data_IF_353678999909
#
_entry.id   IF_353678999909
#
_cell.length_a   1.000
_cell.length_b   1.000
_cell.length_c   1.000
_cell.angle_alpha   90.00
_cell.angle_beta   90.00
_cell.angle_gamma   90.00
#
_symmetry.space_group_name_H-M   'P 1'
#
loop_
_entity.id
_entity.type
_entity.pdbx_description
1 polymer ?
#
# COMPACT_ATOMS: atom_id res chain seq x y z
N UNK A 1 2.61 -10.16 -1.41
CA UNK A 1 1.86 -9.69 -2.75
C UNK A 1 2.93 -10.32 -4.27
N UNK A 2 2.55 -10.12 -4.90
CA UNK A 2 3.31 -9.87 -6.59
C UNK A 2 3.41 -8.86 -6.91
N UNK A 3 4.75 -8.32 -7.10
CA UNK A 3 5.33 -6.42 -7.81
C UNK A 3 5.97 -6.43 -9.08
N UNK A 4 5.90 -5.74 -9.87
CA UNK A 4 6.72 -5.12 -11.03
C UNK A 4 7.71 -4.52 -10.53
N UNK A 5 8.73 -4.87 -10.69
CA UNK A 5 9.93 -3.73 -10.10
C UNK A 5 10.14 -2.86 -11.61
N UNK A 6 10.23 -1.35 -11.45
CA UNK A 6 10.09 -0.29 -12.49
C UNK A 6 11.53 -0.51 -13.55
N UNK A 7 12.86 -0.90 -13.15
CA UNK A 7 13.66 -1.44 -13.56
C UNK A 7 13.79 -3.13 -14.17
N UNK A 8 12.75 -3.81 -14.38
CA UNK A 8 12.23 -5.15 -15.17
C UNK A 8 11.61 -4.59 -16.42
N UNK A 9 12.61 -5.43 -17.06
CA UNK A 9 12.14 -4.63 -18.66
C UNK A 9 11.31 -6.35 -19.33
N UNK A 10 11.18 -7.30 -18.71
CA UNK A 10 10.76 -8.65 -19.23
C UNK A 10 9.21 -9.00 -18.16
N UNK A 11 9.72 -8.53 -16.98
CA UNK A 11 8.16 -8.26 -16.59
C UNK A 11 6.90 -8.07 -17.69
N UNK A 12 5.79 -8.40 -16.85
CA UNK A 12 4.38 -8.16 -18.23
C UNK A 12 3.11 -8.00 -17.20
N UNK A 13 3.52 -7.55 -16.26
CA UNK A 13 2.60 -6.80 -14.79
C UNK A 13 1.43 -7.74 -14.61
N UNK A 14 2.15 -9.56 -14.74
CA UNK A 14 1.40 -10.57 -14.24
C UNK A 14 2.00 -10.99 -12.90
N UNK A 15 0.97 -12.26 -12.71
CA UNK A 15 1.53 -13.09 -11.76
C UNK A 15 2.88 -13.92 -12.19
N UNK A 16 3.45 -13.77 -12.93
CA UNK A 16 4.49 -14.12 -12.98
C UNK A 16 5.78 -13.43 -12.72
N UNK A 17 5.59 -12.22 -12.78
CA UNK A 17 6.97 -11.49 -12.40
C UNK A 17 7.61 -11.54 -11.55
N UNK A 18 7.26 -11.46 -10.55
CA UNK A 18 7.77 -11.72 -9.34
C UNK A 18 7.51 -13.37 -7.94
N UNK A 19 8.15 -13.28 -7.66
CA UNK A 19 8.40 -14.29 -6.12
C UNK A 19 7.37 -13.33 -5.33
N UNK A 20 6.51 -14.40 -4.74
CA UNK A 20 6.25 -13.49 -3.33
C UNK A 20 6.71 -12.67 -2.39
N UNK A 21 6.52 -11.21 -2.07
CA UNK A 21 6.97 -10.79 -1.33
C UNK A 21 6.20 -10.71 -0.18
N UNK A 22 6.99 -10.81 0.68
CA UNK A 22 5.77 -10.40 2.71
C UNK A 22 5.65 -8.86 2.76
N UNK A 23 5.26 -8.43 3.43
CA UNK A 23 4.44 -7.28 3.38
C UNK A 23 4.56 -6.90 4.98
N UNK A 24 5.07 -5.45 5.20
CA UNK A 24 4.96 -5.22 6.58
C UNK A 24 3.99 -4.83 7.07
N UNK A 25 3.49 -4.89 8.61
CA UNK A 25 2.42 -4.62 9.17
C UNK A 25 2.66 -3.77 10.57
N UNK A 26 1.57 -3.10 10.17
CA UNK A 26 1.80 -2.42 11.59
C UNK A 26 2.08 -2.81 12.81
N UNK A 27 1.03 -3.83 13.22
CA UNK A 27 1.03 -4.44 13.80
C UNK A 27 0.70 -5.97 13.53
N UNK A 28 1.77 -6.97 14.16
CA UNK A 28 1.76 -8.18 13.60
C UNK A 28 1.62 -9.59 14.91
N UNK A 29 0.91 -10.29 15.36
CA UNK A 29 1.05 -11.43 16.49
C UNK A 29 -0.02 -12.79 16.18
N UNK A 30 0.63 -13.48 16.54
CA UNK A 30 -0.27 -14.84 16.42
C UNK A 30 -2.01 -14.99 16.32
N UNK A 31 -2.35 -14.71 15.42
CA UNK A 31 -3.79 -14.62 14.90
C UNK A 31 -4.07 -13.32 15.95
N UNK A 32 -3.63 -12.25 15.72
CA UNK A 32 -4.66 -10.80 15.72
C UNK A 32 -3.40 -10.06 15.33
N UNK A 33 -3.48 -8.88 15.58
CA UNK A 33 -2.90 -7.13 14.82
C UNK A 33 -3.85 -6.65 13.79
N UNK A 34 -2.53 -5.96 13.04
CA UNK A 34 -3.72 -5.21 11.48
C UNK A 34 -3.00 -5.46 10.72
N UNK A 35 -4.05 -5.54 9.41
CA UNK A 35 -3.89 -6.47 8.21
C UNK A 35 -4.22 -5.41 7.02
N UNK A 36 -3.51 -5.24 6.59
CA UNK A 36 -4.05 -4.00 5.18
C UNK A 36 -3.17 -4.86 3.76
N UNK A 37 -3.80 -5.24 3.15
CA UNK A 37 -3.28 -5.95 1.89
C UNK A 37 -3.12 -4.93 0.91
N UNK A 38 -1.86 -4.69 0.37
CA UNK A 38 -1.47 -3.89 -1.00
C UNK A 38 -2.83 -4.57 -2.26
N UNK A 39 -2.82 -3.47 -2.85
CA UNK A 39 -3.92 -4.47 -4.44
C UNK A 39 -3.19 -4.18 -5.67
N UNK A 40 -3.62 -4.57 -6.37
CA UNK A 40 -3.15 -4.69 -8.19
C UNK A 40 -3.28 -2.95 -8.32
N UNK A 41 -2.34 -2.69 -8.74
CA UNK A 41 -1.90 -1.22 -9.20
C UNK A 41 -1.90 -0.08 -8.25
N UNK A 42 -1.54 -0.69 -6.63
CA UNK A 42 -0.85 0.01 -5.72
C UNK A 42 0.60 -0.14 -6.12
N UNK A 43 1.36 1.53 -5.76
CA UNK A 43 2.96 1.34 -5.43
C UNK A 43 3.15 1.26 -3.85
N UNK A 44 4.29 0.35 -4.07
CA UNK A 44 4.92 0.07 -2.97
C UNK A 44 6.45 0.34 -2.79
N UNK A 45 6.79 0.48 -1.48
CA UNK A 45 7.91 0.33 -1.10
C UNK A 45 8.37 -0.98 -0.96
N UNK A 46 9.76 -1.23 -1.61
CA UNK A 46 10.38 -2.12 -1.23
C UNK A 46 11.70 -1.95 -1.13
N UNK A 47 12.25 -2.88 0.01
CA UNK A 47 13.19 -2.96 0.49
C UNK A 47 14.00 -4.70 0.64
N UNK A 48 15.44 -4.64 0.93
CA UNK A 48 15.92 -5.40 0.39
C UNK A 48 16.85 -5.98 1.79
N UNK A 49 16.74 -7.08 2.45
CA UNK A 49 17.55 -7.58 3.87
C UNK A 49 18.92 -7.51 3.20
N UNK A 50 19.39 -7.48 4.39
CA UNK A 50 21.07 -6.97 4.09
C UNK A 50 21.44 -6.67 2.73
N UNK A 51 20.61 -6.15 2.07
CA UNK A 51 20.81 -5.38 1.12
C UNK A 51 20.84 -6.15 -0.67
N UNK A 52 20.69 -7.58 -0.07
CA UNK A 52 20.26 -8.59 -1.11
C UNK A 52 19.32 -8.21 -1.65
N UNK A 53 19.32 -8.40 -3.63
CA UNK A 53 18.14 -7.97 -4.38
C UNK A 53 16.66 -9.45 -4.73
N UNK A 54 17.79 -10.28 -4.01
CA UNK A 54 16.97 -11.94 -3.65
C UNK A 54 16.21 -11.83 -2.71
N UNK A 55 16.37 -10.84 -1.74
CA UNK A 55 15.40 -10.87 -0.50
C UNK A 55 14.64 -9.56 -0.60
N UNK A 56 13.84 -9.58 -1.29
CA UNK A 56 13.04 -8.24 -1.44
C UNK A 56 11.46 -8.59 0.36
N UNK A 57 11.10 -7.14 0.52
CA UNK A 57 9.98 -7.31 1.79
C UNK A 57 9.41 -5.66 1.56
N UNK A 58 8.30 -6.13 1.70
CA UNK A 58 7.58 -4.64 1.20
C UNK A 58 7.89 -4.19 2.86
N UNK A 59 8.13 -2.89 2.30
CA UNK A 59 8.35 -1.90 4.38
C UNK A 59 6.93 -0.83 4.32
N UNK A 60 6.04 -0.60 3.20
CA UNK A 60 5.24 0.33 2.75
C UNK A 60 4.50 0.84 1.57
N UNK A 61 3.14 1.56 1.63
CA UNK A 61 2.28 1.85 0.60
C UNK A 61 2.54 3.59 0.57
N UNK A 62 2.98 3.58 -1.18
CA UNK A 62 2.89 5.16 -1.03
C UNK A 62 1.70 5.85 -2.08
N UNK A 63 1.55 6.91 -2.28
CA UNK A 63 0.76 7.90 -3.20
C UNK A 63 1.59 8.58 -3.71
N UNK A 64 0.57 8.53 -5.04
CA UNK A 64 1.02 9.22 -6.84
C UNK A 64 0.36 10.35 -7.33
N UNK A 65 0.78 10.27 -8.27
CA UNK A 65 0.07 11.11 -9.22
C UNK A 65 -1.70 10.47 -9.76
N UNK A 66 -1.46 9.31 -9.58
CA UNK A 66 -2.24 8.23 -10.25
C UNK A 66 -3.36 7.52 -8.83
N UNK A 67 -2.32 7.13 -8.35
CA UNK A 67 -3.13 7.08 -7.08
C UNK A 67 -2.57 8.21 -5.82
N UNK A 68 -4.03 8.71 -5.88
CA UNK A 68 -4.30 10.05 -5.01
C UNK A 68 -4.00 9.73 -3.65
N UNK A 69 -3.92 10.43 -3.11
CA UNK A 69 -4.46 10.65 -1.16
C UNK A 69 -5.89 10.70 -0.98
N UNK A 70 -6.37 9.92 0.37
CA UNK A 70 -8.22 10.49 -0.10
C UNK A 70 -8.36 11.39 0.15
N UNK A 71 -7.85 12.39 0.61
CA UNK A 71 -8.71 13.76 0.79
C UNK A 71 -7.60 15.24 0.10
N UNK A 72 -7.64 16.18 -0.77
CA UNK A 72 -7.09 16.72 -1.69
C UNK A 72 -5.78 17.42 -0.63
N UNK A 73 -4.43 17.28 -0.67
CA UNK A 73 -3.67 18.12 0.24
C UNK A 73 -3.04 19.68 -0.70
N UNK A 74 -2.40 20.78 0.35
CA UNK A 74 -2.66 20.85 1.50
C UNK A 74 -3.97 21.04 2.12
N UNK A 75 -5.21 21.17 1.81
CA UNK A 75 -6.43 21.86 1.85
C UNK A 75 -6.98 21.46 3.50
N UNK A 76 -6.55 20.31 3.89
CA UNK A 76 -7.28 19.01 4.45
C UNK A 76 -5.96 18.17 5.19
N UNK A 77 -4.66 19.05 5.33
CA UNK A 77 -3.69 18.74 6.02
C UNK A 77 -3.92 18.39 7.54
N UNK A 78 -4.77 18.91 8.12
CA UNK A 78 -5.30 18.33 9.63
C UNK A 78 -6.10 16.82 9.85
N UNK A 79 -6.26 16.08 8.68
CA UNK A 79 -7.18 15.05 8.65
C UNK A 79 -5.90 13.67 8.64
N UNK A 80 -6.34 12.93 9.54
CA UNK A 80 -5.87 11.48 9.95
C UNK A 80 -7.04 10.90 9.23
N UNK A 81 -7.18 9.60 8.55
CA UNK A 81 -7.65 8.70 7.74
C UNK A 81 -7.46 7.82 7.73
N UNK A 82 -8.29 6.60 7.98
CA UNK A 82 -8.20 5.00 7.38
C UNK A 82 -9.12 4.71 6.83
N UNK A 83 -9.13 4.86 5.55
CA UNK A 83 -10.43 4.87 4.19
C UNK A 83 -10.29 3.64 3.45
N UNK A 84 -11.20 2.76 3.11
CA UNK A 84 -11.25 1.55 2.44
C UNK A 84 -11.48 1.54 1.33
N UNK A 85 -11.66 0.25 0.28
CA UNK A 85 -12.57 0.76 -1.16
C UNK A 85 -13.25 -0.46 -1.25
N UNK A 86 -14.33 -0.77 -1.39
CA UNK A 86 -15.18 -1.97 -1.37
C UNK A 86 -14.54 -2.74 -2.92
N UNK A 87 -14.57 -4.14 -2.77
CA UNK A 87 -13.82 -5.10 -3.75
C UNK A 87 -14.95 -6.49 -3.75
N UNK A 88 -15.08 -6.53 -5.37
CA UNK A 88 -14.46 -6.20 -6.62
C UNK A 88 -15.60 -5.27 -6.99
N UNK A 89 -14.85 -4.36 -8.20
CA UNK A 89 -15.37 -3.77 -8.56
C UNK A 89 -15.47 -2.13 -8.37
N UNK A 90 -15.36 -1.77 -7.01
CA UNK A 90 -15.61 -0.47 -6.25
C UNK A 90 -16.52 -0.08 -6.00
N UNK A 91 -17.10 1.17 -5.93
CA UNK A 91 -18.47 1.64 -5.49
C UNK A 91 -18.98 2.20 -3.92
N UNK A 92 -18.31 1.70 -2.86
CA UNK A 92 -18.18 2.23 -2.15
C UNK A 92 -16.96 1.98 -1.19
N UNK A 93 -16.92 2.88 0.54
CA UNK A 93 -16.02 2.48 1.31
C UNK A 93 -16.39 2.47 2.97
N UNK A 94 -15.65 2.26 3.87
CA UNK A 94 -15.59 2.20 5.17
C UNK A 94 -14.51 2.97 5.50
N UNK A 95 -14.74 4.45 6.40
CA UNK A 95 -13.88 5.07 6.99
C UNK A 95 -13.66 5.37 8.64
N UNK A 96 -12.59 5.30 8.85
CA UNK A 96 -12.48 6.10 10.11
C UNK A 96 -11.16 7.60 10.10
N UNK A 97 -12.22 8.62 10.38
CA UNK A 97 -11.13 9.79 9.85
C UNK A 97 -11.63 10.99 10.99
N UNK A 98 -10.50 11.49 11.50
CA UNK A 98 -10.18 12.12 12.87
C UNK A 98 -9.47 13.80 11.95
N UNK A 99 -10.11 14.71 12.58
CA UNK A 99 -10.35 15.84 12.18
C UNK A 99 -9.42 16.85 13.42
N UNK A 100 -8.43 17.56 13.10
CA UNK A 100 -7.75 18.15 14.09
C UNK A 100 -7.75 19.58 13.86
N UNK A 101 -8.69 20.28 12.79
CA UNK A 101 -8.66 21.08 12.80
C UNK A 101 -9.46 22.04 14.34
N UNK A 102 -9.09 22.96 14.33
CA UNK A 102 -9.93 23.71 15.76
C UNK A 102 -11.26 24.65 15.25
N UNK A 103 -11.82 24.00 16.10
CA UNK A 103 -12.86 24.15 16.06
C UNK A 103 -14.04 23.55 15.03
#
# INVERSE_FOLDING_TARGET
VKVQFHWDREGQADDKTSCWLRVSSAWAGAQYGGIAIPRIGMEVLVTFLEGDPDQPLISGCLYHKENTVPYALPANKTRSTFKTLSSMGGGGYNELRIEDKKG
#
